data_IF_400901255262
#
_entry.id   IF_400901255262
#
_cell.length_a   1.000
_cell.length_b   1.000
_cell.length_c   1.000
_cell.angle_alpha   90.00
_cell.angle_beta   90.00
_cell.angle_gamma   90.00
#
_symmetry.space_group_name_H-M   'P 1'
#
loop_
_entity.id
_entity.type
_entity.pdbx_description
1 polymer ?
#
# COMPACT_ATOMS: atom_id res chain seq x y z
N UNK A 1 9.99 19.96 19.35
CA UNK A 1 9.45 18.78 18.18
C UNK A 1 9.30 17.37 19.16
N UNK A 2 8.25 17.25 18.69
CA UNK A 2 7.70 15.33 19.00
C UNK A 2 8.13 14.92 18.03
N UNK A 3 9.14 13.95 17.55
CA UNK A 3 9.40 13.18 17.13
C UNK A 3 8.24 11.69 16.89
N UNK A 4 7.21 12.03 15.39
CA UNK A 4 6.67 11.09 14.99
C UNK A 4 7.04 9.37 15.16
N UNK A 5 6.17 8.61 15.64
CA UNK A 5 6.83 7.41 15.98
C UNK A 5 7.13 6.51 14.73
N UNK A 6 8.44 5.93 14.31
CA UNK A 6 8.28 5.22 12.96
C UNK A 6 7.37 4.33 12.51
N UNK A 7 7.10 3.95 11.00
CA UNK A 7 6.11 3.45 10.67
C UNK A 7 6.72 2.17 11.13
N UNK A 8 5.26 0.80 11.45
CA UNK A 8 5.26 -0.44 11.43
C UNK A 8 4.52 -1.12 10.80
N UNK A 9 4.52 -2.22 9.68
CA UNK A 9 2.72 -3.19 9.55
C UNK A 9 3.09 -3.86 10.88
N UNK A 10 1.59 -3.86 10.98
CA UNK A 10 1.07 -4.66 12.43
C UNK A 10 -0.06 -5.23 11.92
N UNK A 11 -0.59 -5.35 10.41
CA UNK A 11 -1.15 -6.74 10.08
C UNK A 11 -0.60 -7.28 8.99
N UNK A 12 -0.64 -8.24 8.45
CA UNK A 12 -0.17 -9.21 7.79
C UNK A 12 -1.11 -9.79 6.69
N UNK A 13 -0.91 -10.58 6.14
CA UNK A 13 -1.31 -11.79 5.39
C UNK A 13 -0.35 -12.77 5.58
N UNK A 14 -0.75 -14.00 5.37
CA UNK A 14 -0.46 -15.42 6.47
C UNK A 14 1.29 -15.69 5.34
N UNK A 15 1.30 -15.22 3.90
CA UNK A 15 2.35 -15.75 3.35
C UNK A 15 3.92 -14.77 3.58
N UNK A 16 3.34 -13.58 4.48
CA UNK A 16 4.60 -12.60 4.63
C UNK A 16 5.29 -12.00 5.78
N UNK A 17 6.08 -12.28 6.17
CA UNK A 17 6.50 -12.04 7.89
C UNK A 17 7.31 -10.52 7.91
N UNK A 18 7.61 -10.25 9.54
CA UNK A 18 8.16 -8.84 9.93
C UNK A 18 9.68 -9.21 9.63
N UNK A 19 10.12 -8.30 9.02
CA UNK A 19 11.90 -8.17 9.51
C UNK A 19 11.75 -7.51 11.56
N UNK A 20 13.00 -7.26 11.21
CA UNK A 20 13.35 -6.71 13.03
C UNK A 20 12.79 -6.10 13.70
N UNK A 21 12.26 -4.93 12.71
CA UNK A 21 11.88 -3.69 13.51
C UNK A 21 10.37 -3.38 12.86
N UNK A 22 9.45 -4.15 12.43
CA UNK A 22 8.34 -4.09 11.70
C UNK A 22 8.14 -3.00 10.62
N UNK A 23 8.99 -2.61 10.34
CA UNK A 23 8.56 -1.36 8.77
C UNK A 23 9.32 -2.16 8.06
N UNK A 24 9.73 -3.82 7.89
CA UNK A 24 9.86 -4.61 6.77
C UNK A 24 8.95 -5.34 7.02
N UNK A 25 8.54 -5.70 5.14
CA UNK A 25 8.37 -7.40 5.15
C UNK A 25 8.60 -7.80 4.07
N UNK A 26 8.41 -8.76 4.20
CA UNK A 26 8.97 -10.24 3.22
C UNK A 26 8.17 -11.61 3.09
N UNK A 27 8.45 -12.19 2.26
CA UNK A 27 7.80 -13.96 1.32
C UNK A 27 8.80 -14.85 2.68
N UNK A 28 7.64 -15.58 3.68
CA UNK A 28 7.64 -16.47 4.57
C UNK A 28 8.62 -17.57 2.97
N UNK A 29 9.86 -18.14 3.75
CA UNK A 29 10.11 -19.08 2.67
C UNK A 29 9.75 -20.44 2.76
N UNK A 30 9.41 -20.91 1.67
CA UNK A 30 8.66 -22.04 1.18
C UNK A 30 7.17 -21.69 0.83
N UNK A 31 6.73 -20.76 1.31
CA UNK A 31 5.10 -20.60 1.39
C UNK A 31 5.31 -19.94 -0.50
N UNK A 32 5.35 -20.52 -1.39
CA UNK A 32 4.94 -19.92 -2.48
C UNK A 32 3.71 -19.64 -2.43
N UNK A 33 3.35 -18.18 -3.18
CA UNK A 33 2.65 -17.66 -3.18
C UNK A 33 1.70 -18.32 -4.99
N UNK A 34 1.26 -19.24 -4.61
CA UNK A 34 0.86 -19.92 -6.01
C UNK A 34 0.77 -19.38 -7.40
N UNK A 35 1.50 -18.83 -8.45
CA UNK A 35 0.84 -18.56 -9.65
C UNK A 35 -0.29 -19.57 -9.90
N UNK A 36 -1.88 -19.19 -9.82
CA UNK A 36 -2.81 -19.95 -10.25
C UNK A 36 -2.85 -19.95 -12.20
N UNK A 37 -2.42 -20.82 -12.48
CA UNK A 37 -2.62 -20.72 -13.83
C UNK A 37 -4.04 -20.36 -15.21
N UNK A 38 -5.08 -20.21 -13.60
CA UNK A 38 -6.18 -19.25 -14.02
C UNK A 38 -6.66 -18.27 -14.07
N UNK A 39 -5.20 -17.39 -13.62
CA UNK A 39 -5.28 -16.01 -13.28
C UNK A 39 -4.21 -15.15 -13.93
N UNK A 40 -4.02 -14.42 -14.98
CA UNK A 40 -2.78 -14.44 -15.05
C UNK A 40 -1.98 -12.80 -14.19
N UNK A 41 -2.23 -13.44 -12.91
CA UNK A 41 -2.07 -12.66 -11.65
C UNK A 41 -1.08 -13.53 -10.70
N UNK A 42 0.15 -12.79 -10.71
CA UNK A 42 1.07 -13.13 -9.33
C UNK A 42 0.55 -13.07 -8.05
N UNK A 43 0.51 -13.96 -7.46
CA UNK A 43 0.08 -13.75 -6.11
C UNK A 43 0.74 -13.14 -5.00
N UNK A 44 -0.05 -11.78 -4.40
CA UNK A 44 0.94 -11.20 -3.91
C UNK A 44 0.09 -11.24 -2.30
N UNK A 45 1.01 -11.14 -1.24
CA UNK A 45 0.22 -11.12 0.18
C UNK A 45 0.97 -9.26 0.80
N UNK A 46 -0.26 -8.34 1.78
CA UNK A 46 0.12 -7.66 1.54
C UNK A 46 0.03 -7.13 3.85
N UNK A 47 1.02 -6.31 3.64
CA UNK A 47 1.00 -5.77 5.20
C UNK A 47 0.45 -4.62 5.06
N UNK A 48 -0.29 -3.87 6.12
CA UNK A 48 -1.22 -2.50 6.65
C UNK A 48 -0.41 -1.82 8.31
N UNK A 49 -0.02 -0.84 7.97
CA UNK A 49 0.29 -0.01 9.08
C UNK A 49 -0.81 0.62 9.67
N UNK A 50 -1.59 -0.27 10.09
CA UNK A 50 -3.21 0.15 10.46
C UNK A 50 -2.68 0.66 11.54
N UNK A 51 -2.20 0.38 12.64
CA UNK A 51 -1.79 1.35 13.98
C UNK A 51 -1.11 2.80 13.57
N UNK A 52 -1.10 3.41 12.03
CA UNK A 52 -0.36 4.62 12.12
C UNK A 52 -1.71 5.31 11.05
N UNK A 53 -2.56 4.99 11.89
CA UNK A 53 -3.91 6.17 10.87
C UNK A 53 -3.57 7.74 10.71
N UNK A 54 -3.85 7.53 9.37
CA UNK A 54 -3.53 9.43 8.57
C UNK A 54 -4.99 9.71 8.58
N UNK A 55 -4.95 11.24 9.40
CA UNK A 55 -6.62 11.59 9.70
C UNK A 55 -6.36 13.16 8.93
N UNK A 56 -5.51 13.74 9.16
CA UNK A 56 -5.85 15.09 7.79
C UNK A 56 -3.84 15.31 8.13
N UNK A 57 -3.84 16.39 7.10
CA UNK A 57 -2.90 17.18 6.64
C UNK A 57 -1.68 16.15 5.72
N UNK A 58 -0.45 16.29 5.55
CA UNK A 58 0.11 15.81 5.00
C UNK A 58 0.97 14.65 5.18
N UNK A 59 1.33 13.60 4.77
CA UNK A 59 1.99 12.42 4.95
C UNK A 59 2.65 12.22 4.26
N UNK A 60 4.05 11.92 4.28
CA UNK A 60 4.88 11.29 3.39
C UNK A 60 5.56 9.99 3.75
N UNK A 61 5.95 9.40 2.93
CA UNK A 61 6.22 8.04 3.32
C UNK A 61 7.44 7.32 1.85
N UNK A 62 8.26 6.71 2.49
CA UNK A 62 9.48 6.66 1.56
C UNK A 62 9.51 5.10 1.13
N UNK A 63 9.87 4.13 -0.03
CA UNK A 63 8.94 2.65 0.08
C UNK A 63 10.79 2.68 -0.46
N UNK A 64 11.39 1.27 -0.08
CA UNK A 64 12.61 0.65 -0.70
C UNK A 64 12.40 -1.19 -1.24
N UNK A 65 12.93 -1.23 -1.82
CA UNK A 65 13.16 -2.55 -1.77
C UNK A 65 12.54 -3.44 -3.06
N UNK A 66 11.64 -2.17 -3.88
CA UNK A 66 10.42 -2.07 -4.90
C UNK A 66 11.02 -2.91 -5.91
N UNK A 67 11.11 -4.27 -5.97
CA UNK A 67 11.74 -5.03 -7.34
C UNK A 67 10.73 -6.53 -7.17
N UNK A 68 10.57 -6.79 -8.86
CA UNK A 68 9.16 -7.58 -8.63
C UNK A 68 8.13 -7.47 -8.56
N UNK A 69 7.65 -8.33 -7.84
CA UNK A 69 5.57 -8.03 -7.56
C UNK A 69 5.87 -7.35 -6.29
N UNK A 70 5.84 -6.17 -6.39
CA UNK A 70 5.89 -5.09 -5.29
C UNK A 70 4.64 -4.56 -5.75
N UNK A 71 3.98 -4.16 -4.38
CA UNK A 71 3.25 -2.64 -4.48
C UNK A 71 3.09 -1.77 -3.62
N UNK A 72 2.78 -0.92 -3.32
CA UNK A 72 2.64 0.24 -2.10
C UNK A 72 1.51 0.84 -2.68
N UNK A 73 1.06 1.80 -1.53
CA UNK A 73 0.02 2.47 -1.64
C UNK A 73 -0.89 2.99 -0.17
N UNK A 74 -1.96 3.83 -0.11
CA UNK A 74 -2.96 4.00 0.87
C UNK A 74 -4.15 2.99 0.90
N UNK A 75 -4.47 2.55 1.92
CA UNK A 75 -5.57 1.61 2.01
C UNK A 75 -6.45 2.03 3.56
N UNK A 76 -7.95 2.09 3.47
CA UNK A 76 -8.70 1.96 4.67
C UNK A 76 -8.14 1.10 5.50
N UNK A 77 -8.25 1.98 7.33
CA UNK A 77 -7.58 1.36 7.91
C UNK A 77 -8.79 -0.40 8.21
N UNK A 78 -8.49 -1.24 7.88
CA UNK A 78 -9.07 -2.27 8.10
C UNK A 78 -8.28 -3.02 9.11
N UNK A 79 -9.21 -3.72 9.96
CA UNK A 79 -8.50 -4.79 10.89
C UNK A 79 -9.18 -6.07 10.50
N UNK A 80 -7.93 -7.31 10.26
CA UNK A 80 -7.83 -8.32 9.53
C UNK A 80 -8.14 -9.37 11.11
N UNK A 81 -8.94 -10.28 11.18
CA UNK A 81 -9.40 -10.92 12.21
C UNK A 81 -9.13 -12.32 11.89
N UNK A 82 -8.01 -13.38 12.01
CA UNK A 82 -7.63 -14.38 11.34
C UNK A 82 -9.12 -15.32 11.81
N UNK A 83 -9.46 -15.34 12.95
CA UNK A 83 -10.68 -15.92 13.31
C UNK A 83 -12.41 -15.91 11.77
N UNK A 84 -11.96 -15.03 11.54
CA UNK A 84 -12.87 -14.92 10.52
C UNK A 84 -12.87 -15.65 8.41
N UNK A 85 -11.65 -15.98 8.54
CA UNK A 85 -11.16 -16.48 7.72
C UNK A 85 -10.47 -18.56 7.71
N UNK A 86 -11.12 -18.79 6.72
CA UNK A 86 -10.86 -20.39 6.75
C UNK A 86 -9.08 -20.12 7.03
N UNK A 87 -8.36 -21.77 6.63
CA UNK A 87 -7.14 -21.89 6.52
C UNK A 87 -6.49 -21.69 5.22
N UNK A 88 -5.75 -20.91 5.29
CA UNK A 88 -5.00 -20.12 4.23
C UNK A 88 -5.44 -19.18 3.28
N UNK A 89 -6.85 -19.03 3.77
CA UNK A 89 -7.38 -18.00 2.36
C UNK A 89 -6.83 -16.42 2.50
N UNK A 90 -6.08 -16.08 3.69
CA UNK A 90 -5.53 -14.84 3.85
C UNK A 90 -3.61 -14.82 3.00
N UNK A 91 -3.39 -16.50 2.44
CA UNK A 91 -2.19 -16.34 1.77
C UNK A 91 -2.19 -15.24 1.04
N UNK A 92 -2.93 -15.20 0.29
CA UNK A 92 -2.63 -14.40 -0.88
C UNK A 92 -3.53 -12.46 -1.08
N UNK A 93 -3.79 -12.46 0.69
CA UNK A 93 -4.04 -11.40 1.52
C UNK A 93 -3.74 -9.91 0.52
N UNK A 94 -4.89 -9.59 -0.51
CA UNK A 94 -4.26 -7.78 -0.96
C UNK A 94 -5.41 -7.71 -0.96
N UNK A 95 -5.68 -6.10 -0.10
CA UNK A 95 -6.63 -4.97 -0.52
C UNK A 95 -7.20 -4.73 -1.80
N UNK A 96 -6.15 -4.68 -3.01
CA UNK A 96 -7.09 -4.80 -4.79
C UNK A 96 -7.59 -6.31 -5.08
N UNK A 97 -7.66 -7.40 -4.10
CA UNK A 97 -8.04 -8.45 -4.50
C UNK A 97 -9.63 -8.74 -4.19
N UNK A 98 -10.24 -8.94 -5.43
CA UNK A 98 -11.42 -8.91 -5.03
C UNK A 98 -12.91 -9.31 -4.11
N UNK A 99 -11.90 -10.65 -3.97
CA UNK A 99 -12.56 -11.81 -2.43
C UNK A 99 -12.78 -11.26 -1.59
N UNK A 100 -11.85 -9.91 -1.45
CA UNK A 100 -11.23 -9.33 0.24
C UNK A 100 -12.64 -8.04 0.55
N UNK A 101 -12.66 -7.77 -0.52
CA UNK A 101 -13.87 -6.09 -0.56
C UNK A 101 -14.62 -6.47 0.10
N UNK A 102 -15.62 -7.33 -0.17
CA UNK A 102 -17.21 -7.62 0.64
C UNK A 102 -16.94 -7.09 2.56
N UNK A 103 -15.53 -7.96 3.08
CA UNK A 103 -14.67 -8.07 4.03
C UNK A 103 -14.75 -6.81 4.58
N UNK A 104 -13.65 -5.95 3.79
CA UNK A 104 -13.36 -4.46 3.96
C UNK A 104 -14.25 -3.62 4.07
N UNK A 105 -15.23 -3.83 3.33
CA UNK A 105 -16.14 -2.66 3.08
C UNK A 105 -17.16 -3.05 4.86
N UNK A 106 -17.46 -4.33 5.19
CA UNK A 106 -18.35 -4.33 6.46
C UNK A 106 -17.40 -3.73 7.78
N UNK A 107 -15.83 -3.33 7.33
CA UNK A 107 -15.33 -2.26 8.63
C UNK A 107 -15.49 -0.81 8.21
N UNK A 108 -16.33 -0.57 7.34
CA UNK A 108 -16.63 0.63 6.97
C UNK A 108 -17.05 1.71 8.72
N UNK A 109 -16.42 3.06 9.02
CA UNK A 109 -16.68 3.41 9.81
C UNK A 109 -16.81 4.76 9.45
N UNK A 110 -18.19 6.19 10.12
CA UNK A 110 -17.99 7.41 10.02
C UNK A 110 -16.75 8.45 9.27
N UNK A 111 -15.69 8.03 10.02
CA UNK A 111 -14.67 8.70 9.65
C UNK A 111 -14.06 8.39 8.53
N UNK A 112 -14.57 7.46 7.40
CA UNK A 112 -14.08 6.93 6.35
C UNK A 112 -14.30 8.18 5.20
N UNK A 113 -15.86 9.27 5.77
CA UNK A 113 -16.06 9.49 4.95
C UNK A 113 -16.72 9.37 3.58
N UNK A 114 -17.18 10.84 3.08
CA UNK A 114 -17.62 10.07 1.61
C UNK A 114 -16.81 9.76 0.37
N UNK A 115 -15.49 9.85 0.80
CA UNK A 115 -14.30 9.24 -0.21
C UNK A 115 -14.89 8.09 -0.84
N UNK A 116 -14.58 7.29 -2.01
CA UNK A 116 -15.25 6.37 -2.66
C UNK A 116 -13.41 5.55 -3.15
N UNK A 117 -12.62 6.42 -2.81
CA UNK A 117 -11.49 5.48 -2.88
C UNK A 117 -11.05 4.73 -1.29
N UNK A 118 -10.95 3.46 -1.80
CA UNK A 118 -10.89 2.82 -0.19
C UNK A 118 -9.51 2.22 -0.33
N UNK A 119 -8.78 1.94 -1.65
CA UNK A 119 -7.48 1.42 -1.70
C UNK A 119 -6.66 2.17 -3.16
N UNK A 120 -6.04 3.10 -2.83
CA UNK A 120 -5.16 3.58 -3.63
C UNK A 120 -3.53 2.74 -3.99
N UNK A 121 -3.09 3.05 -4.76
CA UNK A 121 -1.89 2.21 -5.06
C UNK A 121 -0.83 2.08 -6.49
N UNK A 122 0.35 1.80 -6.18
CA UNK A 122 1.57 1.94 -7.26
C UNK A 122 1.86 0.21 -7.02
N UNK A 123 1.98 -0.13 -8.51
CA UNK A 123 2.40 -1.25 -8.79
C UNK A 123 3.47 -1.61 -9.86
N UNK A 124 4.53 -2.02 -8.97
CA UNK A 124 5.66 -2.39 -10.11
C UNK A 124 6.07 -3.55 -10.62
N UNK A 125 4.79 -4.30 -10.79
CA UNK A 125 4.93 -5.58 -11.58
C UNK A 125 4.99 -5.66 -13.02
N UNK A 126 5.08 -4.37 -13.69
CA UNK A 126 5.43 -4.04 -15.31
C UNK A 126 7.11 -3.01 -15.34
N UNK A 127 7.44 -2.85 -16.94
CA UNK A 127 8.49 -2.32 -16.83
C UNK A 127 8.29 -0.77 -16.27
N UNK A 128 6.50 -0.25 -16.94
CA UNK A 128 6.26 0.75 -17.03
C UNK A 128 5.34 0.99 -15.24
N UNK A 129 5.19 1.74 -14.25
CA UNK A 129 4.90 1.76 -13.02
C UNK A 129 3.29 1.38 -13.98
N UNK A 130 2.49 1.37 -12.60
CA UNK A 130 0.54 1.49 -13.03
C UNK A 130 0.17 1.45 -11.42
N UNK A 131 -0.85 2.73 -11.98
CA UNK A 131 -1.47 3.30 -10.62
C UNK A 131 -2.85 2.38 -10.72
N UNK A 132 -3.26 1.90 -9.32
CA UNK A 132 -5.03 1.35 -9.32
C UNK A 132 -5.72 2.15 -8.23
N UNK A 133 -6.71 2.28 -8.79
CA UNK A 133 -7.68 2.42 -7.60
C UNK A 133 -8.92 1.84 -7.03
N UNK A 134 -9.67 2.04 -6.02
CA UNK A 134 -10.58 0.80 -5.66
C UNK A 134 -11.63 1.32 -5.07
N UNK A 135 -12.86 1.33 -4.94
CA UNK A 135 -13.82 1.78 -4.13
C UNK A 135 -14.38 -0.14 -3.69
N UNK A 136 -13.83 -0.84 -4.02
CA UNK A 136 -14.48 -2.18 -3.39
C UNK A 136 -15.64 -2.50 -3.75
N UNK A 137 -16.14 -2.00 -5.00
CA UNK A 137 -17.78 -2.25 -5.68
C UNK A 137 -17.34 -2.52 -7.38
N UNK A 138 -16.03 -2.01 -7.90
CA UNK A 138 -16.34 -2.53 -9.18
C UNK A 138 -14.68 -2.25 -9.81
N UNK A 139 -14.54 -3.49 -10.29
CA UNK A 139 -13.02 -3.03 -11.31
C UNK A 139 -13.00 -2.13 -11.99
N UNK A 140 -11.72 -1.53 -11.67
CA UNK A 140 -11.60 -0.04 -12.44
C UNK A 140 -9.93 -0.99 -13.47
N UNK A 141 -9.81 -0.37 -14.78
CA UNK A 141 -8.21 -0.12 -14.95
C UNK A 141 -7.44 0.85 -14.12
N UNK A 142 -6.31 -0.02 -14.38
CA UNK A 142 -5.00 0.87 -13.99
C UNK A 142 -4.79 1.84 -14.95
N UNK A 143 -3.59 2.91 -14.63
CA UNK A 143 -2.98 4.02 -15.47
C UNK A 143 -1.72 3.46 -15.34
N UNK A 144 -1.06 3.68 -16.30
CA UNK A 144 0.55 3.66 -16.75
C UNK A 144 1.10 4.93 -15.86
N UNK A 145 1.89 4.51 -15.54
CA UNK A 145 2.91 6.03 -14.54
C UNK A 145 4.10 6.03 -15.44
N UNK A 146 4.41 7.03 -16.45
CA UNK A 146 5.47 7.24 -17.01
C UNK A 146 6.88 7.47 -16.36
N UNK A 147 8.36 7.59 -16.80
CA UNK A 147 9.18 7.76 -16.28
C UNK A 147 9.43 7.36 -14.31
N UNK A 148 8.97 6.35 -14.28
CA UNK A 148 9.43 5.39 -12.75
C UNK A 148 10.37 4.40 -13.26
N UNK A 149 11.00 4.81 -12.74
CA UNK A 149 12.90 4.43 -12.47
C UNK A 149 12.65 2.73 -11.06
N UNK A 150 13.23 1.72 -12.26
CA UNK A 150 13.54 0.82 -11.57
C UNK A 150 14.29 0.98 -10.40
N UNK A 151 14.70 -0.25 -8.85
CA UNK A 151 15.48 -0.40 -7.99
C UNK A 151 15.60 0.95 -7.48
N UNK A 152 14.78 2.16 -7.68
CA UNK A 152 14.88 3.29 -7.09
C UNK A 152 13.79 3.45 -5.82
N UNK A 153 14.04 3.82 -5.11
CA UNK A 153 13.14 4.53 -3.36
C UNK A 153 11.68 5.16 -4.29
N UNK A 154 10.85 4.81 -4.03
CA UNK A 154 9.81 5.83 -4.45
C UNK A 154 8.90 6.48 -2.74
N UNK A 155 8.99 7.54 -3.30
CA UNK A 155 8.25 8.05 -2.06
C UNK A 155 6.57 8.46 -2.69
N UNK A 156 6.03 8.14 -1.59
CA UNK A 156 4.08 8.50 -1.92
C UNK A 156 3.77 9.56 -0.37
N UNK A 157 2.94 10.22 -0.86
CA UNK A 157 2.56 11.80 -0.53
C UNK A 157 1.32 11.73 -0.31
N UNK A 158 0.55 11.73 0.53
CA UNK A 158 -1.09 11.49 1.29
C UNK A 158 -0.79 12.54 1.55
N UNK A 159 -2.08 13.95 0.77
CA UNK A 159 -1.96 15.39 1.53
C UNK A 159 -3.76 15.10 1.57
N UNK A 160 -4.10 15.27 2.71
CA UNK A 160 -5.68 14.87 3.11
C UNK A 160 -6.11 16.47 3.31
N UNK A 161 -5.66 17.64 2.85
CA UNK A 161 -6.02 18.76 2.52
C UNK A 161 -6.33 18.93 0.97
N UNK A 162 -5.42 18.70 0.51
CA UNK A 162 -6.04 18.80 -0.61
C UNK A 162 -6.75 17.17 -1.04
N UNK A 163 -6.93 16.39 -0.52
CA UNK A 163 -7.31 15.30 -0.77
C UNK A 163 -6.49 14.22 -2.16
N UNK A 164 -5.06 14.33 -2.06
CA UNK A 164 -4.78 13.99 -3.08
C UNK A 164 -3.49 12.75 -2.45
N UNK A 165 -3.18 11.65 -3.72
CA UNK A 165 -2.02 10.72 -3.42
C UNK A 165 -1.32 11.08 -4.47
N UNK A 166 -0.10 11.49 -4.28
CA UNK A 166 0.83 11.60 -5.15
C UNK A 166 2.14 10.88 -5.31
N UNK A 167 2.88 10.45 -6.08
CA UNK A 167 4.45 9.77 -6.48
C UNK A 167 5.50 10.71 -6.71
N UNK A 168 6.51 10.50 -5.62
CA UNK A 168 7.56 10.83 -5.69
C UNK A 168 8.71 9.79 -6.04
N UNK A 169 9.56 10.73 -7.15
CA UNK A 169 11.10 9.58 -7.06
C UNK A 169 12.33 10.89 -7.36
N UNK A 170 13.50 10.22 -6.44
CA UNK A 170 14.36 11.12 -6.55
C UNK A 170 14.54 12.87 -6.00
N UNK A 171 13.35 12.46 -5.04
CA UNK A 171 12.98 13.81 -4.57
C UNK A 171 12.06 14.97 -5.45
N UNK A 172 11.54 14.40 -6.65
CA UNK A 172 10.38 15.37 -7.68
C UNK A 172 9.48 14.05 -7.68
N UNK A 173 8.34 15.00 -7.67
CA UNK A 173 6.98 14.37 -7.97
C UNK A 173 6.98 14.24 -9.53
N UNK A 174 6.22 12.72 -9.31
CA UNK A 174 6.64 12.09 -10.81
C UNK A 174 4.74 12.79 -11.38
N UNK A 175 3.73 12.32 -10.56
CA UNK A 175 2.36 12.44 -11.12
C UNK A 175 1.38 12.19 -9.66
N UNK A 176 0.41 12.83 -9.88
CA UNK A 176 -0.87 12.97 -8.91
C UNK A 176 -1.51 11.07 -9.42
N UNK A 177 -1.67 10.66 -8.30
CA UNK A 177 -2.12 8.81 -8.43
C UNK A 177 -3.47 9.37 -8.17
N UNK A 178 -4.09 10.04 -7.36
CA UNK A 178 -5.36 9.93 -7.23
C UNK A 178 -5.96 10.96 -6.56
N UNK A 179 -6.85 11.79 -6.52
CA UNK A 179 -7.79 12.64 -6.26
C UNK A 179 -9.26 12.10 -5.05
N UNK A 180 -9.48 13.10 -4.52
CA UNK A 180 -10.46 12.60 -3.86
C UNK A 180 -10.33 11.67 -2.64
N UNK A 181 -9.15 11.96 -2.29
CA UNK A 181 -9.08 11.10 -0.61
C UNK A 181 -9.50 12.01 0.47
N UNK A 182 -10.46 11.36 1.15
CA UNK A 182 -11.22 11.99 2.33
C UNK A 182 -11.10 10.76 3.76
N UNK A 183 -11.24 11.70 4.83
CA UNK A 183 -11.05 10.67 5.88
C UNK A 183 -10.25 9.43 6.09
N UNK A 184 -10.20 8.64 6.40
CA UNK A 184 -9.00 7.54 7.53
C UNK A 184 -8.27 7.03 6.76
N UNK A 185 -7.06 7.10 6.47
CA UNK A 185 -6.25 5.89 5.83
C UNK A 185 -4.92 5.42 6.53
N UNK A 186 -4.29 4.14 5.96
CA UNK A 186 -2.66 3.80 6.35
C UNK A 186 -2.19 3.27 5.14
N UNK A 187 -0.85 3.42 5.38
CA UNK A 187 0.48 3.02 4.16
C UNK A 187 0.10 1.42 4.04
N UNK A 188 0.27 0.92 3.37
CA UNK A 188 0.53 -0.77 3.00
C UNK A 188 1.26 -1.17 1.86
N UNK A 189 1.85 -2.21 1.87
CA UNK A 189 3.34 -3.01 1.09
C UNK A 189 2.33 -4.38 0.69
N UNK A 190 2.25 -4.33 -0.41
CA UNK A 190 1.67 -5.91 -0.88
C UNK A 190 3.87 -6.50 -1.96
N UNK A 191 4.14 -7.78 -1.46
CA UNK A 191 5.26 -8.72 -1.78
C UNK A 191 4.52 -10.52 -1.92
N UNK A 192 5.33 -10.63 -3.40
CA UNK A 192 4.92 -12.06 -3.79
C UNK A 192 6.34 -12.42 -4.67
N UNK A 193 6.52 -13.61 -4.90
CA UNK A 193 7.54 -14.51 -5.60
C UNK A 193 8.91 -14.52 -4.98
N UNK A 194 9.64 -13.70 -5.51
CA UNK A 194 11.43 -13.85 -5.76
C UNK A 194 11.41 -12.20 -5.34
N UNK A 195 11.03 -12.07 -4.44
CA UNK A 195 11.20 -9.94 -4.45
C UNK A 195 12.05 -9.93 -3.04
N UNK A 196 12.55 -8.72 -3.27
CA UNK A 196 13.48 -8.67 -2.34
C UNK A 196 12.48 -7.92 -0.62
N UNK A 197 13.08 -7.57 0.40
CA UNK A 197 11.62 -7.13 1.23
C UNK A 197 11.77 -5.60 1.04
N UNK A 198 10.29 -5.72 1.04
CA UNK A 198 9.78 -3.84 1.46
C UNK A 198 10.11 -3.32 2.59
N UNK A 199 10.49 -2.15 2.22
CA UNK A 199 11.00 -1.46 3.75
C UNK A 199 10.01 0.13 3.59
N UNK A 200 9.53 0.78 4.85
CA UNK A 200 8.99 1.58 4.84
C UNK A 200 9.64 2.21 6.29
N UNK A 201 9.54 3.89 5.50
CA UNK A 201 9.97 4.56 6.56
C UNK A 201 9.36 6.39 6.51
N UNK A 202 9.21 6.61 7.23
CA UNK A 202 8.49 8.36 7.34
C UNK A 202 9.37 8.98 6.25
N UNK A 203 9.21 10.53 5.73
CA UNK A 203 9.95 11.38 5.17
C UNK A 203 9.44 12.81 5.25
N UNK A 204 10.09 13.86 4.51
CA UNK A 204 9.51 14.71 4.33
C UNK A 204 9.26 15.02 3.20
N UNK A 205 7.88 15.49 2.49
CA UNK A 205 7.77 15.76 1.52
C UNK A 205 8.93 17.08 0.92
N UNK A 206 9.29 16.99 -0.42
CA UNK A 206 10.70 17.77 -0.68
C UNK A 206 10.30 19.09 -0.52
N UNK A 207 8.58 19.80 -0.59
CA UNK A 207 8.30 21.02 -0.52
C UNK A 207 8.98 21.90 0.70
N UNK A 208 8.76 20.93 1.94
CA UNK A 208 8.23 20.98 3.36
C UNK A 208 10.30 20.93 4.20
N UNK A 209 10.91 20.83 2.99
CA UNK A 209 12.46 21.22 2.95
C UNK A 209 12.73 22.34 3.27
N UNK A 210 11.99 23.29 2.40
CA UNK A 210 12.60 24.88 2.46
C UNK A 210 12.03 26.03 3.37
N UNK A 211 11.73 25.44 4.46
CA UNK A 211 11.39 26.04 5.36
C UNK A 211 12.28 25.89 7.13
N UNK A 212 13.08 25.09 6.59
CA UNK A 212 14.10 25.01 7.93
C UNK A 212 15.19 25.97 8.01
#
# INVERSE_FOLDING_TARGET
MMLRSKLTFDQLGTSIQHGEDRSIILTVPGQRNASSAFCNHVTVSAALCSNHVLRSGKHFAVFTGLKGFSVIGVVRPVQIKLSDFGEGELKTFDPRNRRFWEYQLRQRTARWTDSNVHCCSVSKVFASGSAFSHDWRSDKPGVSIDGLQSDTPIGLLLDLEEGTLSIYQNGQRLATLKDGLSGEYCWYAAVGGFTRPISIKRGFAPDDQRTG
#
